data_IF_013936147731
#
_entry.id   IF_013936147731
#
_cell.length_a   1.000
_cell.length_b   1.000
_cell.length_c   1.000
_cell.angle_alpha   90.00
_cell.angle_beta   90.00
_cell.angle_gamma   90.00
#
_symmetry.space_group_name_H-M   'P 1'
#
loop_
_entity.id
_entity.type
_entity.pdbx_description
1 polymer ?
#
# COMPACT_ATOMS: atom_id res chain seq x y z
N UNK A 1 -11.87 -5.33 -4.74
CA UNK A 1 -11.15 -4.47 -5.59
C UNK A 1 -11.82 -2.99 -5.92
N UNK A 2 -11.13 -1.58 -6.35
CA UNK A 2 -11.49 -0.66 -6.76
C UNK A 2 -11.26 -0.01 -7.77
N UNK A 3 -12.30 1.00 -8.65
CA UNK A 3 -11.73 1.04 -9.97
C UNK A 3 -11.77 2.44 -9.45
N UNK A 4 -11.02 3.25 -9.94
CA UNK A 4 -10.32 4.70 -9.57
C UNK A 4 -11.34 5.69 -10.78
N UNK A 5 -11.74 5.31 -11.49
CA UNK A 5 -11.92 6.43 -12.68
C UNK A 5 -13.79 6.34 -12.58
N UNK A 6 -14.65 4.84 -12.73
CA UNK A 6 -15.84 5.35 -11.93
C UNK A 6 -16.01 5.43 -10.50
N UNK A 7 -14.93 4.99 -9.34
CA UNK A 7 -15.56 4.76 -8.15
C UNK A 7 -15.72 3.69 -7.66
N UNK A 8 -16.17 2.30 -8.80
CA UNK A 8 -17.01 1.23 -8.65
C UNK A 8 -16.12 0.39 -7.54
N UNK A 9 -16.72 -0.56 -6.76
CA UNK A 9 -15.98 -1.75 -5.78
C UNK A 9 -16.78 -2.73 -6.08
N UNK A 10 -15.78 -3.77 -5.88
CA UNK A 10 -15.60 -5.02 -5.96
C UNK A 10 -15.46 -5.99 -4.85
N UNK A 11 -16.51 -6.40 -4.02
CA UNK A 11 -15.81 -7.21 -2.97
C UNK A 11 -15.97 -8.74 -2.77
N UNK A 12 -15.29 -9.08 -2.92
CA UNK A 12 -14.66 -10.80 -2.82
C UNK A 12 -15.16 -11.36 -1.89
N UNK A 13 -15.25 -12.36 -1.05
CA UNK A 13 -14.89 -13.04 0.10
C UNK A 13 -13.88 -14.09 -0.05
N UNK A 14 -12.81 -13.46 0.76
CA UNK A 14 -11.76 -14.70 0.70
C UNK A 14 -11.16 -15.01 2.15
N UNK A 15 -10.43 -16.29 2.02
CA UNK A 15 -9.99 -16.83 3.14
C UNK A 15 -8.83 -16.49 3.32
N UNK A 16 -8.22 -16.40 4.21
CA UNK A 16 -6.89 -16.34 4.74
C UNK A 16 -5.94 -17.16 3.88
N UNK A 17 -6.33 -18.72 4.08
CA UNK A 17 -5.65 -19.70 3.62
C UNK A 17 -5.72 -20.23 1.93
N UNK A 18 -6.22 -18.85 1.17
CA UNK A 18 -6.54 -18.97 -0.03
C UNK A 18 -5.03 -19.09 -0.72
N UNK A 19 -4.30 -19.97 -1.44
CA UNK A 19 -3.55 -20.07 -2.31
C UNK A 19 -3.32 -18.87 -3.49
N UNK A 20 -2.25 -18.57 -3.84
CA UNK A 20 -2.33 -17.76 -4.89
C UNK A 20 -2.77 -17.54 -6.42
N UNK A 21 -3.39 -19.19 -6.55
CA UNK A 21 -4.00 -19.88 -7.73
C UNK A 21 -5.48 -19.29 -7.31
N UNK A 22 -6.34 -19.65 -6.39
CA UNK A 22 -7.47 -19.34 -6.11
C UNK A 22 -7.86 -17.57 -5.53
N UNK A 23 -7.03 -16.85 -5.21
CA UNK A 23 -6.72 -15.49 -5.71
C UNK A 23 -6.98 -15.19 -7.29
N UNK A 24 -6.41 -15.76 -7.83
CA UNK A 24 -6.34 -15.26 -9.55
C UNK A 24 -7.86 -15.86 -10.23
N UNK A 25 -7.88 -17.16 -9.65
CA UNK A 25 -9.14 -17.66 -10.33
C UNK A 25 -10.06 -16.95 -9.99
N UNK A 26 -10.60 -16.23 -8.26
CA UNK A 26 -11.20 -15.53 -8.34
C UNK A 26 -11.61 -14.31 -8.67
N UNK A 27 -10.43 -13.29 -9.19
CA UNK A 27 -9.96 -12.28 -9.99
C UNK A 27 -10.22 -12.56 -11.22
N UNK A 28 -10.04 -13.68 -11.79
CA UNK A 28 -10.37 -13.92 -12.89
C UNK A 28 -12.22 -13.77 -12.70
N UNK A 29 -12.83 -14.92 -12.31
CA UNK A 29 -14.08 -14.67 -12.49
C UNK A 29 -14.68 -13.81 -12.09
N UNK A 30 -14.37 -12.76 -11.26
CA UNK A 30 -15.22 -12.13 -10.90
C UNK A 30 -15.43 -10.49 -11.23
N UNK A 31 -13.82 -10.39 -11.85
CA UNK A 31 -13.56 -8.75 -12.01
C UNK A 31 -13.07 -8.88 -13.27
N UNK A 32 -12.34 -9.60 -14.05
CA UNK A 32 -12.19 -9.67 -15.47
C UNK A 32 -13.06 -9.89 -16.36
N UNK A 33 -14.18 -10.84 -16.21
CA UNK A 33 -14.85 -11.38 -16.29
C UNK A 33 -16.20 -10.19 -16.42
N UNK A 34 -16.31 -9.16 -15.60
CA UNK A 34 -17.25 -8.90 -15.70
C UNK A 34 -17.04 -6.78 -15.56
N UNK A 35 -15.70 -6.82 -16.01
CA UNK A 35 -15.02 -5.47 -16.10
C UNK A 35 -13.84 -5.47 -17.18
N UNK A 36 -13.21 -6.40 -17.51
CA UNK A 36 -12.26 -6.27 -18.84
C UNK A 36 -11.11 -6.63 -17.95
N UNK A 37 -9.74 -6.44 -18.59
CA UNK A 37 -8.31 -6.52 -17.87
C UNK A 37 -8.00 -5.39 -17.82
N UNK A 38 -8.06 -4.47 -16.72
CA UNK A 38 -7.36 -3.37 -16.12
C UNK A 38 -6.08 -3.05 -16.48
N UNK A 39 -5.99 -1.60 -17.23
CA UNK A 39 -4.66 -1.12 -18.02
C UNK A 39 -3.33 -1.55 -16.77
N UNK A 40 -3.82 -1.01 -15.38
CA UNK A 40 -3.17 -1.03 -14.65
C UNK A 40 -3.72 -1.46 -13.13
N UNK A 41 -2.93 -2.41 -12.31
CA UNK A 41 -3.51 -2.97 -11.27
C UNK A 41 -2.53 -2.45 -10.17
N UNK A 42 -2.91 -2.08 -9.48
CA UNK A 42 -2.23 -1.27 -8.28
C UNK A 42 -2.97 -2.00 -7.03
N UNK A 43 -1.70 -2.70 -6.53
CA UNK A 43 -1.76 -3.69 -4.92
C UNK A 43 -0.67 -3.41 -4.02
N UNK A 44 -1.08 -3.74 -2.99
CA UNK A 44 -0.08 -3.81 -1.77
C UNK A 44 0.69 -4.55 -2.19
N UNK A 45 1.92 -4.31 -1.03
CA UNK A 45 3.02 -5.65 -1.09
C UNK A 45 2.77 -7.11 -0.57
N UNK A 46 1.44 -7.10 -0.42
CA UNK A 46 0.92 -8.37 0.16
C UNK A 46 1.87 -10.03 -1.01
N UNK A 47 2.44 -10.61 0.40
CA UNK A 47 2.74 -11.74 -0.63
C UNK A 47 2.15 -12.39 -1.67
N UNK A 48 1.07 -12.72 -1.30
CA UNK A 48 0.42 -13.04 -2.42
C UNK A 48 0.27 -12.47 -4.06
N UNK A 49 0.35 -10.91 -3.79
CA UNK A 49 0.33 -10.30 -5.24
C UNK A 49 1.77 -10.32 -5.54
N UNK A 50 2.89 -10.67 -5.01
CA UNK A 50 4.28 -10.09 -5.00
C UNK A 50 4.62 -11.78 -5.72
N UNK A 51 4.02 -12.82 -5.80
CA UNK A 51 4.15 -13.85 -6.11
C UNK A 51 5.19 -14.06 -7.04
N UNK A 52 5.68 -15.12 -7.51
CA UNK A 52 6.17 -15.39 -9.28
C UNK A 52 5.10 -15.81 -9.62
N UNK A 53 4.30 -16.61 -9.74
CA UNK A 53 2.96 -16.68 -10.22
C UNK A 53 2.08 -15.24 -10.50
N UNK A 54 1.79 -14.60 -9.81
CA UNK A 54 1.25 -12.99 -10.08
C UNK A 54 2.17 -12.16 -10.87
N UNK A 55 3.38 -12.19 -10.54
CA UNK A 55 4.49 -11.49 -12.04
C UNK A 55 4.50 -11.91 -13.02
N UNK A 56 4.36 -13.10 -13.39
CA UNK A 56 3.82 -14.27 -14.65
C UNK A 56 2.65 -13.58 -15.08
N UNK A 57 1.93 -13.89 -14.52
CA UNK A 57 -0.14 -13.23 -14.74
C UNK A 57 0.19 -12.07 -15.51
N UNK A 58 1.04 -10.73 -14.48
CA UNK A 58 0.78 -9.78 -15.28
C UNK A 58 1.83 -9.04 -16.43
N UNK A 59 3.30 -9.99 -16.18
CA UNK A 59 3.85 -9.73 -17.60
C UNK A 59 3.01 -10.51 -18.83
N UNK A 60 2.81 -11.61 -18.84
CA UNK A 60 1.52 -11.98 -19.73
C UNK A 60 0.26 -11.95 -20.30
N UNK A 61 -0.64 -10.88 -19.28
CA UNK A 61 -1.23 -9.84 -19.82
C UNK A 61 -0.83 -8.32 -20.49
N UNK A 62 0.25 -8.38 -20.53
CA UNK A 62 1.50 -7.07 -21.06
C UNK A 62 0.62 -5.62 -19.98
N UNK A 63 0.84 -6.13 -18.63
CA UNK A 63 0.30 -5.09 -17.67
C UNK A 63 1.52 -5.10 -17.05
N UNK A 64 1.19 -3.30 -16.47
CA UNK A 64 2.40 -3.16 -15.75
C UNK A 64 1.22 -2.72 -14.15
N UNK A 65 2.30 -4.01 -13.76
CA UNK A 65 2.17 -4.48 -12.03
C UNK A 65 2.46 -3.10 -11.66
N UNK A 66 1.36 -1.79 -10.97
CA UNK A 66 2.40 -1.11 -10.17
C UNK A 66 2.18 -1.38 -8.36
N UNK A 67 2.96 -2.10 -8.30
CA UNK A 67 3.01 -2.51 -6.49
C UNK A 67 3.05 -0.92 -5.78
N UNK A 68 2.36 -0.69 -5.08
CA UNK A 68 2.31 0.22 -4.49
C UNK A 68 3.76 0.48 -3.56
N UNK A 69 4.70 1.20 -3.78
CA UNK A 69 5.53 1.65 -2.47
C UNK A 69 5.44 1.57 -1.38
N UNK A 70 5.97 1.09 -0.42
CA UNK A 70 4.94 0.59 0.99
C UNK A 70 4.59 2.31 1.93
N UNK A 71 5.12 3.18 1.35
CA UNK A 71 4.67 4.23 2.07
C UNK A 71 4.58 5.76 0.84
N UNK A 72 3.34 5.28 0.34
CA UNK A 72 2.79 6.06 -0.46
C UNK A 72 0.66 6.35 0.20
N UNK A 73 1.18 7.16 1.34
CA UNK A 73 -0.31 7.16 2.35
C UNK A 73 -1.88 7.54 1.77
N UNK A 74 -1.51 8.14 0.80
CA UNK A 74 -2.14 8.95 -0.31
C UNK A 74 -2.87 8.23 -1.63
N UNK A 75 -1.53 7.50 -2.36
CA UNK A 75 -2.39 6.14 -3.07
C UNK A 75 -3.32 5.24 -2.57
N UNK A 76 -2.55 4.81 -1.22
CA UNK A 76 -3.03 3.84 -0.42
C UNK A 76 -4.11 4.34 0.59
N UNK A 77 -4.37 5.74 0.54
CA UNK A 77 -5.10 6.32 1.54
C UNK A 77 -6.91 6.20 0.78
N UNK A 78 -6.35 6.20 -0.86
CA UNK A 78 -7.88 6.54 -1.17
C UNK A 78 -8.93 4.78 -0.99
N UNK A 79 -7.46 3.74 -1.36
CA UNK A 79 -7.83 2.21 -1.01
C UNK A 79 -8.64 2.00 0.04
N UNK A 80 -7.57 2.75 1.07
CA UNK A 80 -7.79 2.51 2.82
C UNK A 80 -9.23 3.46 3.29
N UNK A 81 -9.30 4.39 2.70
CA UNK A 81 -10.83 5.28 3.23
C UNK A 81 -11.92 4.17 2.54
N UNK A 82 -11.58 3.71 1.51
CA UNK A 82 -12.88 3.14 0.84
C UNK A 82 -12.81 1.80 1.88
N UNK A 83 -12.09 0.79 1.70
CA UNK A 83 -12.17 -0.06 2.92
C UNK A 83 -12.85 0.16 3.67
N UNK A 84 -12.10 1.36 4.56
CA UNK A 84 -12.72 1.77 5.84
C UNK A 84 -14.46 2.08 5.86
N UNK A 85 -14.66 2.87 4.45
CA UNK A 85 -16.35 3.27 4.47
C UNK A 85 -16.80 1.55 4.16
N UNK A 86 -16.18 0.96 3.43
CA UNK A 86 -17.03 -0.10 2.76
C UNK A 86 -17.25 -1.21 4.11
N UNK A 87 -16.50 -1.50 5.27
CA UNK A 87 -16.30 -1.91 6.57
C UNK A 87 -17.50 -1.50 7.42
N UNK A 88 -17.75 -0.12 7.32
CA UNK A 88 -18.39 0.77 8.13
C UNK A 88 -19.98 0.24 7.68
N UNK A 89 -20.02 0.23 6.45
CA UNK A 89 -21.56 -0.03 5.85
C UNK A 89 -22.08 -1.89 6.11
N UNK A 90 -20.77 -2.40 5.88
CA UNK A 90 -21.42 -3.79 6.45
C UNK A 90 -20.94 -4.26 7.99
N UNK A 91 -20.63 -3.06 8.66
CA UNK A 91 -20.55 -3.32 9.98
C UNK A 91 -22.14 -2.59 10.73
N UNK A 92 -22.30 -1.92 10.21
CA UNK A 92 -23.72 -1.22 9.95
C UNK A 92 -25.25 -2.25 9.20
N UNK A 93 -24.75 -2.82 8.00
CA UNK A 93 -25.82 -3.73 7.95
C UNK A 93 -25.94 -5.00 8.85
N UNK A 94 -25.14 -5.65 9.30
CA UNK A 94 -24.84 -6.58 10.34
C UNK A 94 -25.52 -5.80 11.58
N UNK A 95 -25.41 -5.14 11.71
CA UNK A 95 -25.87 -4.10 13.42
C UNK A 95 -27.33 -3.70 13.42
N UNK A 96 -27.83 -3.59 12.04
CA UNK A 96 -29.12 -2.91 11.88
C UNK A 96 -30.13 -3.26 11.14
N UNK A 97 -30.21 -4.56 10.09
CA UNK A 97 -31.11 -4.83 9.70
C UNK A 97 -31.17 -6.11 8.63
N UNK A 98 -30.26 -6.99 8.98
CA UNK A 98 -29.78 -8.35 8.16
C UNK A 98 -30.39 -9.20 9.24
N UNK A 99 -31.03 -9.64 10.07
CA UNK A 99 -31.70 -11.03 10.57
C UNK A 99 -32.14 -11.75 9.55
N UNK A 100 -31.42 -12.42 8.73
CA UNK A 100 -31.38 -13.50 8.19
C UNK A 100 -31.79 -14.80 9.06
N UNK A 101 -32.91 -15.36 9.00
CA UNK A 101 -33.43 -16.56 9.96
C UNK A 101 -33.43 -17.62 9.50
N UNK A 102 -32.43 -18.21 9.22
CA UNK A 102 -31.92 -19.72 8.96
C UNK A 102 -32.71 -20.52 10.01
N UNK A 103 -32.73 -21.95 9.84
CA UNK A 103 -33.41 -23.09 10.56
C UNK A 103 -32.61 -23.13 11.72
N UNK A 104 -31.45 -22.54 11.94
CA UNK A 104 -31.10 -22.93 13.49
C UNK A 104 -30.37 -21.28 14.20
N UNK A 105 -30.90 -20.42 13.62
CA UNK A 105 -30.81 -19.04 14.44
C UNK A 105 -30.05 -18.31 13.94
N UNK A 106 -29.90 -16.91 14.50
CA UNK A 106 -29.60 -15.85 14.08
C UNK A 106 -28.31 -15.47 13.53
N UNK A 107 -28.00 -15.50 12.12
CA UNK A 107 -26.46 -15.90 11.62
C UNK A 107 -25.98 -14.85 10.94
N UNK A 108 -25.32 -13.82 11.77
CA UNK A 108 -24.82 -12.89 11.10
C UNK A 108 -23.70 -12.91 9.96
N UNK A 109 -24.26 -13.53 8.58
CA UNK A 109 -23.31 -13.89 7.52
C UNK A 109 -23.20 -13.03 6.20
N UNK A 110 -22.33 -12.13 6.73
CA UNK A 110 -21.96 -10.77 6.05
C UNK A 110 -21.73 -11.02 4.64
N UNK A 111 -21.02 -12.26 4.44
CA UNK A 111 -20.64 -12.68 2.97
C UNK A 111 -21.75 -13.00 2.23
N UNK A 112 -23.25 -13.11 2.74
CA UNK A 112 -24.09 -13.37 2.03
C UNK A 112 -24.77 -11.86 1.75
N UNK A 113 -24.62 -10.98 2.36
CA UNK A 113 -25.00 -9.87 2.28
C UNK A 113 -24.22 -8.69 1.15
N UNK A 114 -22.40 -9.14 1.11
CA UNK A 114 -21.29 -8.82 0.18
C UNK A 114 -22.41 -7.89 -0.83
N UNK A 115 -22.85 -8.94 -1.56
CA UNK A 115 -23.44 -8.13 -3.31
C UNK A 115 -24.52 -7.43 -2.70
N UNK A 116 -25.45 -7.15 -1.80
CA UNK A 116 -26.51 -6.34 -1.42
C UNK A 116 -26.18 -4.74 -1.07
N UNK A 117 -24.73 -5.13 -0.95
CA UNK A 117 -23.87 -4.02 0.31
C UNK A 117 -22.94 -3.51 -1.17
N UNK A 118 -22.51 -4.13 -2.25
CA UNK A 118 -21.61 -3.90 -3.23
C UNK A 118 -23.30 -3.17 -4.12
N UNK A 119 -24.50 -3.31 -4.58
CA UNK A 119 -24.95 -3.25 -5.67
C UNK A 119 -25.13 -1.38 -4.72
N UNK A 120 -25.80 -1.26 -3.46
CA UNK A 120 -26.23 -0.28 -3.04
C UNK A 120 -25.28 0.72 -2.62
N UNK A 121 -23.67 0.16 -2.46
CA UNK A 121 -22.74 1.78 -3.24
C UNK A 121 -22.63 1.94 -4.40
N UNK A 122 -22.50 1.09 -5.35
CA UNK A 122 -22.34 1.38 -6.61
C UNK A 122 -23.61 2.37 -7.55
N UNK A 123 -24.70 1.91 -6.97
CA UNK A 123 -25.90 2.54 -7.31
C UNK A 123 -25.93 4.08 -6.32
N UNK A 124 -25.50 4.08 -5.13
CA UNK A 124 -25.46 5.64 -4.75
C UNK A 124 -24.27 6.57 -5.19
N UNK A 125 -24.76 7.87 -5.31
CA UNK A 125 -24.03 8.87 -5.93
C UNK A 125 -22.57 9.37 -4.84
N UNK A 126 -21.14 9.27 -5.20
CA UNK A 126 -20.33 9.44 -4.87
C UNK A 126 -19.71 10.75 -5.03
N UNK A 127 -19.34 11.23 -4.22
CA UNK A 127 -19.39 12.57 -3.63
C UNK A 127 -17.84 13.39 -4.58
N UNK A 128 -17.29 12.51 -5.11
CA UNK A 128 -16.13 12.95 -6.32
C UNK A 128 -16.32 12.62 -7.84
N UNK A 129 -17.63 12.11 -8.12
CA UNK A 129 -17.50 11.79 -9.40
C UNK A 129 -19.08 12.86 -9.82
N UNK A 130 -19.73 13.28 -8.18
CA UNK A 130 -21.42 13.58 -8.90
C UNK A 130 -22.35 12.61 -9.44
N UNK A 131 -21.51 11.24 -9.47
CA UNK A 131 -22.80 10.60 -9.83
C UNK A 131 -22.67 9.16 -9.09
N UNK A 132 -23.43 7.91 -9.35
CA UNK A 132 -22.88 6.72 -8.87
C UNK A 132 -22.01 6.04 -9.82
N UNK A 133 -21.31 4.78 -8.65
CA UNK A 133 -19.94 4.39 -10.03
C UNK A 133 -20.82 3.53 -11.00
N UNK A 134 -22.06 2.69 -10.90
CA UNK A 134 -22.50 2.14 -12.04
C UNK A 134 -23.04 2.85 -13.13
N UNK A 135 -23.35 4.51 -12.93
CA UNK A 135 -23.50 5.45 -13.94
C UNK A 135 -22.22 5.64 -14.63
N UNK A 136 -21.63 5.97 -13.96
CA UNK A 136 -19.95 5.99 -14.49
C UNK A 136 -19.65 4.56 -15.29
N UNK A 137 -19.36 3.73 -14.59
CA UNK A 137 -18.72 2.76 -14.95
C UNK A 137 -19.19 1.94 -16.44
N UNK A 138 -20.81 2.21 -16.53
CA UNK A 138 -21.63 1.20 -17.55
C UNK A 138 -22.79 2.28 -18.25
N UNK A 139 -22.92 3.07 -17.84
CA UNK A 139 -23.35 4.57 -18.39
C UNK A 139 -25.09 4.42 -18.01
N UNK A 140 -25.45 3.47 -17.09
CA UNK A 140 -26.96 3.23 -16.55
C UNK A 140 -26.34 2.72 -15.07
N UNK A 141 -27.68 3.18 -14.63
CA UNK A 141 -27.88 2.33 -12.92
C UNK A 141 -29.06 1.50 -12.93
N UNK A 142 -28.63 -0.31 -12.69
CA UNK A 142 -29.33 -1.13 -12.45
C UNK A 142 -30.65 -0.68 -11.74
N UNK A 143 -31.43 -1.05 -12.34
CA UNK A 143 -32.98 -1.05 -11.52
C UNK A 143 -33.48 -2.13 -10.75
N UNK A 144 -33.31 -1.44 -9.56
CA UNK A 144 -33.31 -2.34 -7.87
C UNK A 144 -34.44 -2.78 -7.76
N UNK A 145 -34.69 -3.66 -7.02
CA UNK A 145 -36.04 -4.12 -6.66
C UNK A 145 -37.07 -3.72 -6.34
N UNK A 146 -36.78 -2.33 -5.33
CA UNK A 146 -37.24 -1.62 -4.93
C UNK A 146 -38.10 -0.84 -6.12
N UNK A 147 -37.68 -0.54 -7.32
CA UNK A 147 -38.11 0.55 -8.61
C UNK A 147 -39.01 -0.07 -9.41
N UNK A 148 -39.71 -1.55 -8.97
CA UNK A 148 -40.19 -2.40 -9.85
C UNK A 148 -41.54 -3.10 -8.86
N UNK A 149 -41.67 -2.47 -7.82
CA UNK A 149 -42.83 -3.21 -7.53
C UNK A 149 -43.78 -2.52 -7.89
N UNK A 150 -44.47 -2.92 -8.72
CA UNK A 150 -46.14 -2.67 -9.37
C UNK A 150 -46.89 -2.80 -8.31
N UNK A 151 -47.36 -1.67 -7.97
CA UNK A 151 -48.10 -1.48 -6.59
C UNK A 151 -49.93 -2.27 -6.99
N UNK A 152 -49.85 -2.33 -7.97
CA UNK A 152 -51.00 -3.48 -8.67
C UNK A 152 -50.65 -4.51 -9.15
N UNK A 153 -51.63 -6.18 -7.98
CA UNK A 153 -51.43 -7.42 -8.77
C UNK A 153 -50.05 -7.78 -8.61
N UNK A 154 -50.19 -8.63 -7.03
CA UNK A 154 -49.41 -9.73 -6.97
C UNK A 154 -49.85 -10.18 -5.87
N UNK A 155 -50.70 -11.20 -5.83
CA UNK A 155 -50.86 -12.20 -4.62
C UNK A 155 -49.28 -12.03 -3.99
N UNK A 156 -48.42 -10.71 -2.72
CA UNK A 156 -47.10 -11.26 -2.57
C UNK A 156 -46.85 -12.34 -1.81
N UNK A 157 -45.92 -13.57 -1.77
CA UNK A 157 -45.86 -14.41 -1.00
C UNK A 157 -44.87 -13.38 0.03
N UNK A 158 -45.75 -13.48 1.53
CA UNK A 158 -44.84 -13.14 2.75
C UNK A 158 -43.49 -12.84 3.07
N UNK A 159 -42.73 -13.94 2.31
CA UNK A 159 -41.33 -14.26 2.48
C UNK A 159 -41.09 -13.21 1.50
N UNK A 160 -41.40 -12.89 0.31
CA UNK A 160 -40.94 -11.76 -0.85
C UNK A 160 -41.31 -10.60 -0.30
N UNK A 161 -42.08 -10.67 0.51
CA UNK A 161 -42.74 -8.91 1.17
C UNK A 161 -41.36 -8.73 2.27
N UNK A 162 -41.39 -9.63 2.91
CA UNK A 162 -40.23 -9.53 4.12
C UNK A 162 -39.07 -9.07 3.29
N UNK A 163 -38.48 -9.87 2.12
CA UNK A 163 -37.48 -9.86 1.41
C UNK A 163 -36.81 -8.33 1.07
N UNK A 164 -38.39 -7.84 0.57
CA UNK A 164 -37.70 -6.36 -0.30
C UNK A 164 -38.12 -5.81 0.99
N UNK A 165 -38.39 -5.66 2.22
CA UNK A 165 -39.16 -4.64 3.08
C UNK A 165 -37.76 -4.65 3.72
N UNK A 166 -36.59 -5.52 3.92
CA UNK A 166 -35.59 -5.73 4.27
C UNK A 166 -34.56 -5.17 2.98
N UNK A 167 -34.88 -5.61 2.13
CA UNK A 167 -33.78 -4.55 0.82
C UNK A 167 -34.03 -3.28 0.88
N UNK A 168 -35.22 -2.54 1.14
CA UNK A 168 -35.69 -1.15 0.91
C UNK A 168 -34.92 -0.62 2.03
N UNK A 169 -34.85 -1.06 3.12
CA UNK A 169 -34.28 -0.67 4.93
C UNK A 169 -32.71 -0.41 4.54
N UNK A 170 -32.29 -1.94 3.74
CA UNK A 170 -30.73 -1.94 3.42
C UNK A 170 -30.20 -0.63 2.54
N UNK A 171 -31.45 -0.21 1.51
CA UNK A 171 -30.91 0.96 0.83
C UNK A 171 -30.74 2.24 1.54
N UNK A 172 -31.88 2.39 1.94
CA UNK A 172 -32.07 3.72 2.58
C UNK A 172 -31.05 3.88 4.16
N UNK A 173 -30.60 2.37 4.69
CA UNK A 173 -29.19 2.76 5.74
C UNK A 173 -27.98 3.15 4.77
N UNK A 174 -27.65 2.36 3.91
CA UNK A 174 -26.84 2.47 3.29
C UNK A 174 -26.67 3.87 2.79
N UNK A 175 -27.69 4.66 2.20
CA UNK A 175 -27.15 5.99 1.91
C UNK A 175 -27.34 6.76 3.06
N UNK A 176 -28.26 6.74 4.23
CA UNK A 176 -27.84 7.46 5.58
C UNK A 176 -25.86 7.35 5.81
N UNK A 177 -25.80 6.61 6.03
CA UNK A 177 -24.16 5.77 6.26
C UNK A 177 -23.18 6.94 5.71
N UNK A 178 -23.35 6.43 4.09
CA UNK A 178 -22.67 7.19 3.10
C UNK A 178 -22.22 8.99 3.70
N UNK A 179 -23.95 9.13 3.73
CA UNK A 179 -24.36 10.55 4.25
C UNK A 179 -23.74 10.87 5.48
N UNK A 180 -23.87 10.64 6.42
CA UNK A 180 -23.13 10.58 7.96
C UNK A 180 -21.31 10.56 7.79
N UNK A 181 -20.76 9.62 6.96
CA UNK A 181 -19.90 9.56 7.04
C UNK A 181 -18.82 10.57 6.18
N UNK A 182 -19.69 11.35 4.89
CA UNK A 182 -19.06 12.70 4.34
C UNK A 182 -19.27 13.86 4.80
N UNK A 183 -19.95 13.72 5.97
CA UNK A 183 -20.38 15.08 6.94
C UNK A 183 -19.11 15.04 8.31
N UNK A 184 -19.19 13.44 8.11
CA UNK A 184 -17.69 13.26 9.50
C UNK A 184 -16.43 14.08 9.15
N UNK A 185 -16.30 13.22 8.26
CA UNK A 185 -15.12 13.53 7.07
C UNK A 185 -14.52 14.50 6.71
N UNK A 186 -15.78 15.74 6.34
CA UNK A 186 -15.45 16.91 6.20
C UNK A 186 -15.52 18.05 7.06
N UNK A 187 -15.74 17.79 7.91
CA UNK A 187 -16.05 18.33 9.39
C UNK A 187 -14.31 18.35 10.22
N UNK A 188 -14.14 17.18 10.14
CA UNK A 188 -12.49 16.66 10.60
C UNK A 188 -11.35 17.10 9.71
N UNK A 189 -11.51 17.00 8.36
CA UNK A 189 -10.83 17.68 7.61
C UNK A 189 -10.77 19.20 8.28
N UNK A 190 -11.80 20.36 7.82
CA UNK A 190 -12.15 21.74 8.50
C UNK A 190 -11.60 21.89 8.98
N UNK A 191 -11.01 21.12 10.23
CA UNK A 191 -10.98 21.67 11.95
C UNK A 191 -9.28 21.20 11.80
N UNK A 192 -8.96 20.28 10.75
CA UNK A 192 -7.39 19.63 11.27
C UNK A 192 -6.78 19.91 10.06
N UNK A 193 -6.77 20.60 8.84
CA UNK A 193 -6.26 20.94 7.72
C UNK A 193 -6.08 21.95 7.51
N UNK A 194 -4.07 22.31 7.60
CA UNK A 194 -3.69 23.27 7.31
C UNK A 194 -2.84 22.92 6.01
N UNK A 195 -3.11 23.93 5.07
CA UNK A 195 -2.05 23.54 3.67
C UNK A 195 -0.79 24.58 4.19
N UNK A 196 -0.50 22.96 3.87
CA UNK A 196 1.46 23.56 4.19
C UNK A 196 2.06 23.69 2.61
N UNK A 197 2.39 25.37 2.81
CA UNK A 197 2.85 26.54 1.76
C UNK A 197 4.16 25.92 1.85
N UNK A 198 5.22 25.17 1.11
CA UNK A 198 6.71 24.61 0.50
C UNK A 198 7.13 25.31 -1.22
N UNK A 199 8.09 25.85 -0.68
CA UNK A 199 8.81 26.65 -2.21
C UNK A 199 10.52 25.53 -2.53
N UNK A 200 10.82 25.87 -3.66
CA UNK A 200 11.55 25.15 -4.01
C UNK A 200 12.88 25.69 -3.46
N UNK A 201 14.04 25.23 -3.02
CA UNK A 201 15.30 26.06 -2.21
C UNK A 201 14.88 26.19 -0.50
N UNK A 202 13.54 25.70 -0.13
CA UNK A 202 13.35 25.72 1.13
C UNK A 202 13.71 24.41 1.99
N UNK A 203 14.16 25.10 3.27
CA UNK A 203 15.03 23.81 4.35
C UNK A 203 13.56 23.08 4.85
N UNK A 204 13.68 22.36 5.15
CA UNK A 204 12.55 21.09 5.75
C UNK A 204 13.01 20.08 6.59
N UNK A 205 12.83 19.37 7.48
CA UNK A 205 12.91 18.07 8.19
C UNK A 205 11.65 17.36 7.73
N UNK A 206 12.50 16.18 7.80
CA UNK A 206 11.47 14.60 7.17
C UNK A 206 11.26 13.67 8.24
N UNK A 207 10.25 12.98 8.71
CA UNK A 207 9.91 12.27 9.64
C UNK A 207 10.15 10.97 9.79
N UNK A 208 11.02 10.68 11.05
CA UNK A 208 11.60 9.32 11.00
C UNK A 208 10.46 8.40 11.61
N UNK A 209 9.32 8.55 11.35
CA UNK A 209 8.50 7.21 11.49
C UNK A 209 8.35 6.35 10.82
N UNK A 210 8.67 6.49 9.58
CA UNK A 210 8.67 5.52 8.59
C UNK A 210 10.32 5.07 8.38
N UNK A 211 10.89 5.19 9.38
CA UNK A 211 12.59 5.04 9.35
C UNK A 211 13.02 4.05 9.96
N UNK A 212 12.88 2.40 9.53
CA UNK A 212 13.01 1.10 10.05
C UNK A 212 14.66 0.62 10.43
N UNK A 213 15.24 1.66 9.28
CA UNK A 213 17.07 1.43 9.25
C UNK A 213 17.61 2.51 9.98
N UNK A 214 16.90 3.29 10.96
CA UNK A 214 18.15 3.79 11.75
C UNK A 214 18.97 3.33 13.02
N UNK A 215 19.79 4.03 13.76
CA UNK A 215 20.41 3.01 14.61
C UNK A 215 19.67 3.79 15.80
N UNK A 216 19.78 2.57 16.54
CA UNK A 216 19.06 2.93 18.48
C UNK A 216 17.16 2.30 18.59
N UNK A 217 16.91 2.81 19.68
CA UNK A 217 15.64 2.45 19.86
C UNK A 217 14.97 3.33 19.36
N UNK A 218 13.35 3.47 18.75
CA UNK A 218 12.55 4.08 18.18
C UNK A 218 11.85 5.60 18.97
N UNK A 219 11.89 4.91 20.27
CA UNK A 219 11.57 5.86 21.64
C UNK A 219 12.66 6.58 21.68
N UNK A 220 13.90 6.88 21.83
CA UNK A 220 15.53 7.71 21.62
C UNK A 220 16.15 8.41 21.16
N UNK A 221 15.17 8.11 19.53
CA UNK A 221 15.69 8.87 18.10
C UNK A 221 15.07 9.59 17.84
N UNK A 222 15.47 10.94 17.27
CA UNK A 222 15.23 12.16 17.19
C UNK A 222 13.61 12.09 16.14
N UNK A 223 12.52 12.79 16.30
CA UNK A 223 11.61 12.06 15.34
C UNK A 223 11.14 12.65 13.90
N UNK A 224 12.61 13.58 14.31
CA UNK A 224 12.56 14.10 12.19
C UNK A 224 13.98 14.31 12.09
N UNK A 225 14.56 14.27 11.06
CA UNK A 225 15.72 14.37 10.37
C UNK A 225 15.85 15.93 9.69
N UNK A 226 17.13 16.16 9.55
CA UNK A 226 17.69 17.12 8.60
C UNK A 226 18.30 18.64 9.32
N UNK A 227 18.35 19.45 8.52
CA UNK A 227 17.67 20.17 7.38
C UNK A 227 18.42 19.48 6.03
N UNK A 228 16.85 19.09 5.63
CA UNK A 228 16.94 19.00 3.84
C UNK A 228 16.45 20.41 3.12
N UNK A 229 16.91 20.02 1.66
CA UNK A 229 16.49 21.25 0.95
C UNK A 229 16.12 20.72 -0.20
N UNK A 230 14.91 21.36 -0.71
CA UNK A 230 13.43 21.14 -1.58
C UNK A 230 14.23 21.60 -2.98
N UNK A 231 14.61 20.30 -3.73
CA UNK A 231 15.12 20.35 -5.09
C UNK A 231 13.72 20.67 -6.00
N UNK A 232 12.56 20.37 -6.06
CA UNK A 232 11.56 20.32 -7.07
C UNK A 232 9.90 20.18 -6.14
N UNK A 233 8.95 20.92 -6.50
CA UNK A 233 7.91 20.35 -6.06
C UNK A 233 7.29 18.98 -6.98
N UNK A 234 6.53 18.05 -6.33
CA UNK A 234 6.10 16.83 -7.56
C UNK A 234 4.56 16.91 -7.26
N UNK A 235 4.03 17.99 -8.21
CA UNK A 235 2.66 18.68 -7.54
C UNK A 235 2.43 18.75 -6.29
N UNK A 236 1.37 19.57 -6.18
CA UNK A 236 0.75 19.74 -4.05
C UNK A 236 1.54 19.04 -3.19
N UNK A 237 1.64 17.59 -3.62
CA UNK A 237 1.78 16.49 -2.11
C UNK A 237 2.92 15.71 -1.81
N UNK A 238 3.93 15.83 -2.78
CA UNK A 238 5.15 15.15 -2.49
C UNK A 238 6.40 16.72 -2.90
N UNK A 239 7.34 16.40 -2.33
CA UNK A 239 8.53 17.47 -2.32
C UNK A 239 9.49 16.27 -2.78
N UNK A 240 10.47 16.75 -3.43
CA UNK A 240 11.79 16.33 -3.91
C UNK A 240 13.20 16.96 -2.97
N UNK A 241 14.01 15.89 -2.58
CA UNK A 241 14.86 16.28 -1.63
C UNK A 241 16.43 15.74 -2.01
N UNK A 242 17.34 16.85 -1.81
CA UNK A 242 18.82 16.06 -1.96
C UNK A 242 18.97 15.51 -0.62
N UNK A 243 19.13 14.01 -0.99
CA UNK A 243 18.84 13.07 0.09
C UNK A 243 21.16 13.17 0.56
N UNK A 244 21.25 13.34 1.47
CA UNK A 244 22.94 13.10 1.56
C UNK A 244 23.52 11.92 1.27
N UNK A 245 24.46 11.38 1.00
CA UNK A 245 24.76 10.28 0.43
C UNK A 245 24.91 9.04 0.94
N UNK A 246 24.67 8.93 2.17
CA UNK A 246 24.33 8.07 3.71
C UNK A 246 23.38 8.07 4.12
N UNK A 247 22.06 8.60 3.05
CA UNK A 247 20.74 7.85 2.89
C UNK A 247 20.34 7.76 1.91
N UNK A 248 21.11 7.21 0.53
CA UNK A 248 20.99 6.31 -0.73
C UNK A 248 20.54 5.82 -0.79
N UNK A 249 20.36 4.44 0.14
CA UNK A 249 18.94 3.15 -0.01
C UNK A 249 17.58 4.35 -0.06
N UNK A 250 17.31 5.10 0.24
CA UNK A 250 15.82 5.59 0.37
C UNK A 250 15.44 6.60 -0.63
N UNK A 251 14.36 6.14 -1.18
CA UNK A 251 13.42 7.41 -2.13
C UNK A 251 13.75 8.67 -1.96
N UNK A 252 14.46 9.53 -3.20
CA UNK A 252 14.07 11.17 -2.81
C UNK A 252 12.89 12.02 -2.65
N UNK A 253 12.00 11.03 -2.94
CA UNK A 253 10.35 11.91 -3.04
C UNK A 253 9.73 11.65 -1.24
N UNK A 254 9.33 12.73 -1.08
CA UNK A 254 8.82 12.41 0.41
C UNK A 254 7.20 12.97 0.46
N UNK A 255 6.46 12.61 0.23
CA UNK A 255 4.85 13.21 1.08
C UNK A 255 4.89 14.59 1.79
N UNK A 256 4.66 15.59 1.43
CA UNK A 256 4.29 16.64 2.40
C UNK A 256 3.87 16.23 3.83
N UNK A 257 3.13 15.88 4.14
CA UNK A 257 2.77 15.34 5.42
C UNK A 257 3.87 14.14 6.31
N UNK A 258 5.04 14.01 5.85
CA UNK A 258 6.03 13.82 6.30
C UNK A 258 7.09 14.74 6.34
N UNK A 259 6.52 15.97 6.20
CA UNK A 259 7.85 17.10 5.88
C UNK A 259 7.55 17.84 7.30
N UNK A 260 8.08 18.42 7.51
CA UNK A 260 8.03 20.25 8.40
C UNK A 260 8.89 20.98 8.19
N UNK A 261 8.26 22.52 7.79
CA UNK A 261 9.16 23.19 7.27
C UNK A 261 10.64 23.61 8.50
N UNK A 262 11.55 23.60 8.20
CA UNK A 262 12.56 24.22 9.54
C UNK A 262 12.90 25.66 9.23
N UNK A 263 12.86 26.19 10.61
CA UNK A 263 12.98 27.11 11.07
C UNK A 263 14.50 27.67 11.52
N UNK A 264 15.40 28.23 11.04
CA UNK A 264 16.83 28.38 11.64
C UNK A 264 16.61 29.23 12.80
N UNK A 265 16.64 29.21 13.70
CA UNK A 265 16.96 29.80 15.07
C UNK A 265 18.39 30.48 14.74
N UNK A 266 17.66 32.21 14.74
CA UNK A 266 18.89 32.98 14.91
C UNK A 266 19.84 32.97 16.12
N UNK A 267 20.85 33.06 16.59
CA UNK A 267 21.61 32.57 17.13
C UNK A 267 21.83 33.06 18.22
N UNK A 268 21.06 34.50 18.63
CA UNK A 268 20.59 35.45 19.76
C UNK A 268 19.60 35.16 20.91
N UNK A 269 18.42 34.79 20.53
CA UNK A 269 17.63 34.59 21.50
C UNK A 269 17.68 33.45 22.61
N UNK A 270 18.30 32.87 22.59
CA UNK A 270 18.73 31.55 23.46
C UNK A 270 19.91 31.14 23.42
N UNK A 271 20.90 32.11 24.62
CA UNK A 271 22.39 31.68 24.43
C UNK A 271 22.62 30.63 25.50
N UNK A 272 22.04 29.67 26.41
CA UNK A 272 21.84 28.65 27.34
C UNK A 272 21.70 27.41 26.34
N UNK A 273 21.40 27.68 25.16
CA UNK A 273 20.28 26.36 24.56
C UNK A 273 22.03 25.99 23.66
N UNK A 274 22.31 24.86 24.16
CA UNK A 274 23.16 23.89 23.19
C UNK A 274 22.44 23.29 21.84
N UNK A 275 23.25 24.14 21.05
CA UNK A 275 23.28 23.52 19.47
C UNK A 275 23.55 22.09 19.50
N UNK A 276 22.65 21.39 19.83
CA UNK A 276 23.04 20.04 19.30
C UNK A 276 22.78 19.52 17.90
N UNK A 277 24.46 18.92 17.61
CA UNK A 277 24.55 18.93 16.10
C UNK A 277 23.17 18.18 15.38
N UNK A 278 22.47 18.59 14.82
CA UNK A 278 21.25 18.10 14.23
C UNK A 278 21.82 17.29 12.77
N UNK A 279 22.87 16.39 13.37
CA UNK A 279 22.96 15.35 12.37
C UNK A 279 23.91 14.33 13.35
N UNK A 280 23.72 13.31 13.44
CA UNK A 280 24.91 11.91 14.19
C UNK A 280 25.96 12.46 13.51
N UNK A 281 27.13 12.57 14.32
CA UNK A 281 28.20 13.03 13.71
C UNK A 281 28.43 11.61 12.52
N UNK A 282 28.91 12.34 11.56
CA UNK A 282 29.25 11.24 10.40
C UNK A 282 30.94 10.59 11.07
N UNK A 283 30.77 9.01 10.95
CA UNK A 283 32.23 8.36 10.63
C UNK A 283 32.27 8.60 9.06
N UNK A 284 33.03 9.70 8.25
CA UNK A 284 33.85 9.46 7.57
C UNK A 284 34.03 7.92 7.09
N UNK A 285 33.27 7.31 6.20
CA UNK A 285 33.42 5.67 5.65
C UNK A 285 34.67 5.98 4.81
N UNK A 286 36.01 6.01 5.29
CA UNK A 286 37.39 5.60 4.85
C UNK A 286 36.85 4.66 3.46
N UNK A 287 36.87 4.83 2.06
CA UNK A 287 36.77 3.92 1.40
C UNK A 287 37.18 2.37 1.26
N UNK A 288 37.64 2.40 2.68
CA UNK A 288 37.73 0.78 2.71
C UNK A 288 35.67 -0.34 2.73
N UNK A 289 36.41 -1.27 2.25
CA UNK A 289 35.26 -2.25 1.88
C UNK A 289 34.45 -2.26 3.37
N UNK A 290 33.55 -1.74 3.23
CA UNK A 290 32.45 -2.10 4.50
C UNK A 290 32.41 -3.40 4.66
N UNK A 291 31.87 -3.89 6.22
CA UNK A 291 32.04 -5.24 6.77
C UNK A 291 30.85 -6.05 5.62
N UNK A 292 31.77 -7.51 5.39
CA UNK A 292 30.75 -8.28 4.16
C UNK A 292 29.47 -8.61 5.14
N UNK A 293 28.07 -8.19 4.22
CA UNK A 293 26.88 -8.56 4.31
C UNK A 293 26.80 -10.13 4.00
N UNK A 294 26.81 -10.57 2.57
CA UNK A 294 26.55 -12.11 2.64
C UNK A 294 27.06 -11.83 0.59
N UNK A 295 27.57 -13.36 0.40
CA UNK A 295 28.19 -13.63 -0.41
C UNK A 295 26.62 -13.96 -1.34
N UNK A 296 26.34 -13.47 -2.77
CA UNK A 296 24.60 -14.09 -3.61
C UNK A 296 25.52 -14.91 -4.81
N UNK A 297 26.56 -14.77 -5.51
CA UNK A 297 26.81 -15.38 -6.45
C UNK A 297 28.38 -16.00 -6.99
N UNK A 298 28.68 -17.07 -7.50
CA UNK A 298 30.22 -17.23 -7.64
C UNK A 298 29.78 -17.55 -9.30
N UNK A 299 31.17 -16.71 -9.65
CA UNK A 299 31.36 -17.05 -11.32
C UNK A 299 33.04 -17.60 -11.21
N UNK A 300 32.84 -18.24 -12.32
CA UNK A 300 34.74 -18.85 -13.01
C UNK A 300 34.99 -17.71 -14.47
N UNK A 301 36.17 -17.44 -14.00
CA UNK A 301 36.69 -16.78 -15.15
C UNK A 301 38.33 -17.48 -15.54
N UNK A 302 38.02 -17.63 -16.97
CA UNK A 302 39.16 -18.15 -17.00
C UNK A 302 40.35 -16.73 -17.74
N UNK A 303 41.07 -16.65 -17.11
CA UNK A 303 42.12 -15.83 -17.25
C UNK A 303 44.00 -16.03 -17.97
N UNK A 304 44.71 -16.28 -19.14
CA UNK A 304 45.50 -16.41 -19.41
C UNK A 304 45.85 -18.24 -19.13
N UNK A 305 44.49 -19.11 -19.59
CA UNK A 305 44.48 -20.15 -19.43
C UNK A 305 43.83 -21.33 -17.58
N UNK A 306 44.42 -20.18 -17.01
CA UNK A 306 43.75 -20.81 -15.78
C UNK A 306 42.47 -20.19 -15.25
N UNK A 307 41.82 -20.84 -14.15
CA UNK A 307 40.25 -20.46 -13.90
C UNK A 307 40.47 -20.14 -12.77
N UNK A 308 40.05 -18.36 -12.54
CA UNK A 308 39.82 -17.73 -11.30
C UNK A 308 38.46 -17.75 -11.05
N UNK A 309 37.69 -18.01 -9.36
CA UNK A 309 36.53 -18.10 -9.13
C UNK A 309 36.83 -16.66 -8.32
N UNK A 310 35.43 -15.99 -8.63
CA UNK A 310 34.95 -14.82 -8.13
C UNK A 310 33.72 -14.80 -7.42
N UNK A 311 33.47 -14.15 -6.06
CA UNK A 311 31.96 -13.88 -5.52
C UNK A 311 31.56 -12.54 -5.78
N UNK A 312 30.19 -12.54 -5.87
CA UNK A 312 29.47 -11.12 -5.49
C UNK A 312 29.43 -11.00 -4.84
N UNK A 313 30.03 -9.99 -3.76
CA UNK A 313 30.02 -9.89 -2.25
C UNK A 313 28.86 -8.37 -2.20
N UNK A 314 28.31 -8.54 -1.08
CA UNK A 314 27.16 -7.48 -1.10
C UNK A 314 28.09 -7.26 0.49
N UNK A 315 28.30 -5.77 0.51
CA UNK A 315 28.08 -5.16 1.91
C UNK A 315 27.39 -4.37 2.58
N UNK A 316 27.47 -4.36 4.12
CA UNK A 316 26.36 -3.92 4.66
C UNK A 316 27.08 -2.51 4.67
N UNK A 317 25.45 -2.00 4.84
CA UNK A 317 25.43 -0.51 4.43
C UNK A 317 25.14 -0.03 3.49
N UNK A 318 25.66 -0.72 1.98
CA UNK A 318 25.69 -0.43 0.59
C UNK A 318 24.10 -0.63 0.45
N UNK A 319 23.88 -0.05 -0.94
CA UNK A 319 22.64 -0.52 -2.14
C UNK A 319 23.66 -1.96 -2.86
N UNK A 320 22.53 -2.39 -3.10
CA UNK A 320 22.82 -3.39 -4.16
C UNK A 320 23.51 -3.24 -5.19
N UNK A 321 23.27 -1.93 -5.48
CA UNK A 321 24.23 -0.78 -7.06
C UNK A 321 25.58 -1.54 -6.79
N UNK A 322 26.07 -1.21 -5.88
CA UNK A 322 27.46 -0.87 -5.32
C UNK A 322 28.29 -2.70 -4.91
N UNK A 323 27.73 -3.40 -5.60
CA UNK A 323 27.98 -5.03 -5.38
C UNK A 323 28.81 -5.19 -5.64
N UNK A 324 30.10 -5.77 -5.20
CA UNK A 324 31.63 -6.24 -6.32
C UNK A 324 32.05 -7.70 -6.50
N UNK A 325 32.11 -7.94 -7.43
CA UNK A 325 33.10 -9.34 -7.57
C UNK A 325 34.73 -9.34 -7.16
N UNK A 326 34.83 -10.08 -6.29
CA UNK A 326 35.84 -10.44 -5.62
C UNK A 326 36.54 -11.39 -5.70
N UNK A 327 37.85 -11.86 -5.42
CA UNK A 327 38.14 -12.94 -5.63
C UNK A 327 38.13 -13.42 -3.99
N UNK A 328 38.81 -14.89 -3.74
CA UNK A 328 38.45 -15.41 -2.58
C UNK A 328 39.35 -14.81 -1.31
N UNK A 329 40.36 -13.85 -2.00
CA UNK A 329 41.58 -13.51 -0.69
C UNK A 329 41.66 -12.00 -0.48
N UNK A 330 40.29 -11.32 -1.23
CA UNK A 330 40.10 -10.11 -1.62
C UNK A 330 39.01 -9.69 -0.60
N UNK A 331 38.21 -10.98 0.09
CA UNK A 331 37.07 -10.90 0.68
C UNK A 331 37.58 -10.40 2.77
N UNK A 332 36.93 -9.40 2.95
CA UNK A 332 37.21 -9.78 4.19
C UNK A 332 36.53 -10.09 4.94
N UNK A 333 37.33 -11.19 6.40
CA UNK A 333 36.95 -12.37 6.47
C UNK A 333 35.90 -13.40 5.83
N UNK A 334 36.71 -13.60 4.40
CA UNK A 334 36.08 -14.37 3.86
C UNK A 334 35.82 -15.55 3.99
N UNK A 335 36.55 -16.49 4.68
CA UNK A 335 36.48 -17.77 5.14
C UNK A 335 35.02 -17.74 5.94
N UNK A 336 34.24 -16.79 6.67
CA UNK A 336 33.14 -17.28 7.86
C UNK A 336 32.06 -17.18 6.35
N UNK A 337 32.28 -15.77 6.05
CA UNK A 337 30.98 -15.74 4.27
C UNK A 337 31.14 -16.95 3.01
N UNK A 338 31.96 -17.42 2.80
CA UNK A 338 32.43 -18.58 2.02
C UNK A 338 31.86 -19.84 2.67
N UNK A 339 32.03 -20.20 4.01
CA UNK A 339 31.46 -21.16 4.74
C UNK A 339 29.76 -21.21 4.45
N UNK A 340 29.61 -19.90 5.18
CA UNK A 340 28.15 -20.06 5.19
C UNK A 340 27.53 -20.00 3.51
N UNK A 341 28.37 -19.64 2.42
CA UNK A 341 27.29 -19.29 1.19
C UNK A 341 27.37 -20.92 0.29
N UNK A 342 28.54 -21.78 1.10
CA UNK A 342 28.67 -23.23 0.92
C UNK A 342 28.14 -24.01 1.66
N UNK A 343 27.51 -23.67 2.80
CA UNK A 343 26.61 -24.52 3.66
C UNK A 343 25.03 -24.21 3.09
N UNK A 344 24.44 -23.26 2.67
CA UNK A 344 23.34 -22.76 1.97
C UNK A 344 23.48 -23.39 0.04
N UNK A 345 24.11 -23.64 -0.35
CA UNK A 345 24.34 -24.04 -1.55
C UNK A 345 24.54 -25.88 -1.75
N UNK A 346 24.86 -26.19 -0.46
CA UNK A 346 24.84 -27.69 0.09
C UNK A 346 23.55 -28.44 -0.08
N UNK A 347 22.57 -27.32 1.29
CA UNK A 347 21.44 -27.79 0.92
C UNK A 347 20.31 -27.48 -0.01
N UNK A 348 20.35 -26.65 -0.99
CA UNK A 348 20.09 -27.01 -2.38
C UNK A 348 20.40 -27.99 -3.35
N UNK A 349 21.32 -28.48 -3.02
CA UNK A 349 21.66 -29.84 -3.91
C UNK A 349 21.58 -31.31 -3.13
N UNK A 350 20.87 -31.63 -1.78
CA UNK A 350 20.50 -32.73 -1.24
C UNK A 350 18.92 -33.02 -1.15
N UNK A 351 17.78 -31.44 -1.56
CA UNK A 351 16.36 -31.59 -1.89
C UNK A 351 16.47 -31.55 -3.44
N UNK A 352 17.12 -32.19 -4.06
CA UNK A 352 16.58 -32.76 -5.55
C UNK A 352 17.42 -33.94 -6.08
#
# INVERSE_FOLDING_TARGET
>A
LYENTSKAHRCLPCHKENTEMDTALSFWNNIISTCWVPKIIISDRDPKFKSEFWTNLYDMLDKKAALCTAYHPQTDGLAERMVQAMTDMIRRFCAYGMEYKDHEGYTNYWVTLLPAVQLAYNTSQNSTTGKSPSLVERGWNPLLPVDHLKKILLTIHPKAKYFHDMWKRACDTAARCIAEAKEYNKQRWDKSHIEPYFKEGDKLLVSTLNFNNLKGPKKMRESFLGPFTIIKLIGENAVEEKVREEFSMKHTIFPVILVKPYFQTEGDEFPTRKKDPTSPEIVEVKDSPGPVNKIIKTRKLRLNGKDHRQYLVRFKYQAADKDKWLAEDAIPDGNLHLRRFRASKGTEQSDK
#
